data_IF_201755664085
#
_entry.id   IF_201755664085
#
_cell.length_a   1.000
_cell.length_b   1.000
_cell.length_c   1.000
_cell.angle_alpha   90.00
_cell.angle_beta   90.00
_cell.angle_gamma   90.00
#
_symmetry.space_group_name_H-M   'P 1'
#
loop_
_entity.id
_entity.type
_entity.pdbx_description
1 polymer ?
#
# COMPACT_ATOMS: atom_id res chain seq x y z
N UNK A 1 -0.59 7.12 31.59
CA UNK A 1 -1.34 8.39 30.96
C UNK A 1 -0.85 8.16 29.56
N UNK A 2 -1.85 7.77 28.56
CA UNK A 2 -1.66 7.52 26.99
C UNK A 2 -1.69 8.67 26.30
N UNK A 3 -0.62 9.75 25.83
CA UNK A 3 -0.61 10.78 25.13
C UNK A 3 -1.22 10.72 23.81
N UNK A 4 -2.41 10.98 23.64
CA UNK A 4 -2.91 10.90 21.97
C UNK A 4 -2.06 11.77 20.82
N UNK A 5 -1.28 11.97 20.15
CA UNK A 5 -0.76 12.61 19.51
C UNK A 5 -1.63 12.87 18.24
N UNK A 6 -1.83 13.98 17.97
CA UNK A 6 -2.50 14.87 17.19
C UNK A 6 -2.18 14.13 15.55
N UNK A 7 -2.90 13.61 14.84
CA UNK A 7 -2.81 13.56 13.56
C UNK A 7 -3.62 13.94 12.38
N UNK A 8 -3.36 14.61 10.95
CA UNK A 8 -4.28 15.22 10.46
C UNK A 8 -5.27 14.42 9.53
N UNK A 9 -6.36 14.99 9.44
CA UNK A 9 -7.59 14.91 8.80
C UNK A 9 -6.94 13.38 7.53
N UNK A 10 -8.15 12.96 7.06
CA UNK A 10 -7.89 12.21 5.86
C UNK A 10 -8.99 12.58 4.89
N UNK A 11 -7.96 13.25 3.85
CA UNK A 11 -8.64 13.31 2.81
C UNK A 11 -9.99 12.35 2.31
N UNK A 12 -11.09 12.47 2.05
CA UNK A 12 -11.99 11.60 1.70
C UNK A 12 -12.36 10.99 0.64
N UNK A 13 -12.09 9.54 0.71
CA UNK A 13 -11.96 8.27 -0.17
C UNK A 13 -13.10 6.95 -0.15
N UNK A 14 -13.58 6.70 -1.26
CA UNK A 14 -14.81 5.54 -1.41
C UNK A 14 -14.41 4.03 -0.62
N UNK A 15 -12.92 4.11 -0.71
CA UNK A 15 -12.47 2.87 -0.13
C UNK A 15 -10.88 2.84 0.61
N UNK A 16 -11.11 3.87 1.40
CA UNK A 16 -10.14 4.22 2.24
C UNK A 16 -9.64 2.92 3.49
N UNK A 17 -8.55 2.68 3.37
CA UNK A 17 -8.46 1.52 4.39
C UNK A 17 -7.33 2.27 5.53
N UNK A 18 -7.20 3.78 5.71
CA UNK A 18 -6.36 4.38 6.69
C UNK A 18 -5.11 3.96 6.92
N UNK A 19 -4.59 3.75 6.09
CA UNK A 19 -2.72 3.75 5.46
C UNK A 19 -1.88 4.85 5.89
N UNK A 20 -2.75 6.13 5.49
CA UNK A 20 -2.05 7.15 6.53
C UNK A 20 -1.75 8.33 5.34
N UNK A 21 -1.22 7.86 3.88
CA UNK A 21 -0.99 8.98 3.24
C UNK A 21 -1.88 9.99 2.87
N UNK A 22 -3.04 9.83 2.59
CA UNK A 22 -4.61 10.93 2.99
C UNK A 22 -4.44 11.62 3.71
N UNK A 23 -3.68 11.51 4.71
CA UNK A 23 -3.02 12.82 6.19
C UNK A 23 -1.93 13.35 5.66
N UNK A 24 -1.52 13.37 5.00
CA UNK A 24 0.32 13.65 4.76
C UNK A 24 0.05 15.21 3.86
N UNK A 25 1.22 15.79 3.77
CA UNK A 25 0.95 16.98 2.98
C UNK A 25 1.02 16.88 1.45
N UNK A 26 0.91 15.85 0.76
CA UNK A 26 0.51 15.12 -0.59
C UNK A 26 -0.38 14.01 -0.77
N UNK A 27 -1.52 14.15 0.16
CA UNK A 27 -2.45 13.08 0.03
C UNK A 27 -2.98 12.61 -1.52
N UNK A 28 -3.14 13.35 -2.45
CA UNK A 28 -3.15 13.15 -4.36
C UNK A 28 -1.51 11.75 -4.38
N UNK A 29 -0.88 11.81 -3.44
CA UNK A 29 -0.60 10.30 -3.64
C UNK A 29 -0.88 9.11 -3.52
N UNK A 30 -2.50 9.18 -2.55
CA UNK A 30 -3.23 8.02 -2.71
C UNK A 30 -3.06 7.65 -4.34
N UNK A 31 -3.13 8.60 -5.44
CA UNK A 31 -3.82 7.82 -6.74
C UNK A 31 -2.72 6.68 -7.13
N UNK A 32 -1.39 6.64 -6.60
CA UNK A 32 -0.30 6.17 -7.35
C UNK A 32 0.47 4.98 -6.34
N UNK A 33 0.23 5.46 -5.22
CA UNK A 33 0.63 4.22 -4.42
C UNK A 33 -0.32 3.57 -3.32
N UNK A 34 -1.64 3.73 -3.52
CA UNK A 34 -2.95 3.01 -2.82
C UNK A 34 -2.89 1.37 -3.85
N UNK A 35 -2.47 0.70 -2.85
CA UNK A 35 -2.88 -0.82 -3.38
C UNK A 35 -4.34 -1.40 -3.51
N UNK A 36 -5.29 -0.15 -3.07
CA UNK A 36 -7.17 -0.58 -2.89
C UNK A 36 -7.24 0.13 -4.63
N UNK A 37 -6.45 1.35 -4.69
CA UNK A 37 -7.14 2.11 -6.29
C UNK A 37 -6.06 1.65 -7.63
N UNK A 38 -4.95 1.59 -6.90
CA UNK A 38 -4.07 1.13 -8.42
C UNK A 38 -3.28 0.12 -8.22
N UNK A 39 -3.73 -1.37 -7.75
CA UNK A 39 -2.97 -2.56 -7.88
C UNK A 39 -1.65 -2.38 -8.55
N UNK A 40 -0.46 -2.81 -8.15
CA UNK A 40 0.59 -2.85 -9.08
C UNK A 40 1.83 -4.02 -8.48
N UNK A 41 1.29 -5.44 -8.02
CA UNK A 41 1.92 -6.14 -6.94
C UNK A 41 3.07 -6.81 -7.74
N UNK A 42 3.44 -7.15 -9.10
CA UNK A 42 4.33 -7.25 -10.02
C UNK A 42 5.27 -6.48 -9.70
N UNK A 43 5.35 -5.39 -10.59
CA UNK A 43 6.62 -4.28 -10.12
C UNK A 43 7.08 -4.10 -9.28
N UNK A 44 6.15 -3.96 -7.78
CA UNK A 44 6.27 -3.78 -7.00
C UNK A 44 7.37 -4.78 -5.79
N UNK A 45 6.69 -5.90 -6.50
CA UNK A 45 7.84 -7.62 -6.11
C UNK A 45 8.86 -7.29 -6.85
N UNK A 46 9.16 -7.06 -8.20
CA UNK A 46 10.38 -7.00 -8.57
C UNK A 46 11.28 -5.52 -8.18
N UNK A 47 10.77 -4.54 -7.84
CA UNK A 47 11.14 -3.77 -7.15
C UNK A 47 12.31 -4.11 -5.66
N UNK A 48 11.23 -4.51 -4.92
CA UNK A 48 11.54 -5.06 -3.54
C UNK A 48 12.58 -6.41 -3.41
N UNK A 49 12.16 -7.29 -3.99
CA UNK A 49 12.04 -8.97 -4.28
C UNK A 49 13.65 -9.22 -5.14
N UNK A 50 13.32 -8.32 -6.29
CA UNK A 50 13.93 -8.78 -8.02
C UNK A 50 13.76 -9.03 -8.73
N UNK A 51 12.27 -10.04 -8.61
CA UNK A 51 11.67 -10.63 -9.31
C UNK A 51 9.97 -10.59 -8.87
N UNK A 52 9.17 -10.71 -9.76
CA UNK A 52 7.98 -10.89 -9.25
C UNK A 52 7.48 -12.35 -8.88
N UNK A 53 6.63 -12.61 -7.95
CA UNK A 53 6.39 -13.92 -7.68
C UNK A 53 5.99 -15.18 -9.22
N UNK A 54 6.34 -16.30 -8.80
CA UNK A 54 6.72 -17.39 -9.87
C UNK A 54 5.57 -18.22 -9.77
N UNK A 55 4.63 -18.11 -10.53
CA UNK A 55 3.46 -19.59 -10.33
C UNK A 55 3.49 -20.40 -10.77
N UNK A 56 4.71 -20.91 -11.04
CA UNK A 56 5.19 -22.74 -11.34
C UNK A 56 5.70 -22.74 -9.22
N UNK A 57 6.06 -21.95 -8.34
CA UNK A 57 6.63 -22.09 -7.50
C UNK A 57 4.85 -22.30 -6.27
N UNK A 58 4.72 -23.39 -5.56
CA UNK A 58 2.93 -23.66 -5.38
C UNK A 58 3.53 -22.61 -3.70
N UNK A 59 4.64 -22.37 -3.18
CA UNK A 59 4.33 -21.50 -2.03
C UNK A 59 4.29 -20.15 -2.55
N UNK A 60 4.43 -19.58 -3.32
CA UNK A 60 4.83 -17.83 -3.92
C UNK A 60 3.50 -17.77 -4.17
N UNK A 61 2.32 -18.53 -4.44
CA UNK A 61 0.95 -18.25 -4.75
C UNK A 61 0.45 -17.86 -3.42
N UNK A 62 0.83 -18.11 -2.43
CA UNK A 62 0.06 -18.15 -1.09
C UNK A 62 0.86 -17.03 -0.36
N UNK A 63 2.60 -17.31 -0.11
CA UNK A 63 3.49 -16.45 0.44
C UNK A 63 4.17 -15.38 -0.11
N UNK A 64 4.01 -15.08 -1.39
CA UNK A 64 4.88 -14.63 -2.36
C UNK A 64 6.61 -14.86 -2.29
N UNK A 65 7.02 -13.64 -3.23
CA UNK A 65 8.34 -14.31 -3.77
C UNK A 65 9.63 -14.77 -2.88
#
# INVERSE_FOLDING_TARGET
>A
MIETFAVADAAPRGLCTDCGISRTSEPARCGTACQFIAPNYPALEAQVHGRPRDPARPDELHFGP
#
